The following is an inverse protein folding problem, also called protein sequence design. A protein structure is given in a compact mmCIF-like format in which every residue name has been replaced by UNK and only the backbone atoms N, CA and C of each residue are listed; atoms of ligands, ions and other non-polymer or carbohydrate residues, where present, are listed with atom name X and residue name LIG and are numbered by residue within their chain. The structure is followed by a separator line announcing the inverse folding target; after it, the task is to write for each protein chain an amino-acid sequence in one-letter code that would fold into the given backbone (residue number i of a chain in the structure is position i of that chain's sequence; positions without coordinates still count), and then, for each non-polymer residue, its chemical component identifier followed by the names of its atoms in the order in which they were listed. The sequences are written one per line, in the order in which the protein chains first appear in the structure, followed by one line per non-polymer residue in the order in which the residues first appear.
data_IF_276744431694
#
_entry.id   IF_276744431694
#
_cell.length_a   1.000
_cell.length_b   1.000
_cell.length_c   1.000
_cell.angle_alpha   90.00
_cell.angle_beta   90.00
_cell.angle_gamma   90.00
#
_symmetry.space_group_name_H-M   'P 1'
#
loop_
_entity.id
_entity.type
_entity.pdbx_description
1 polymer ?
#
# COMPACT_ATOMS: atom_id res chain seq x y z
N UNK A 1 3.47 9.74 -18.45
CA UNK A 1 3.01 10.14 -16.74
C UNK A 1 2.35 9.06 -16.53
N UNK A 2 1.49 8.48 -16.74
CA UNK A 2 -0.03 7.15 -16.50
C UNK A 2 0.99 6.35 -16.36
N UNK A 3 2.05 5.49 -17.75
CA UNK A 3 2.65 4.25 -17.27
C UNK A 3 3.37 3.73 -16.06
N UNK A 4 4.11 5.13 -15.50
CA UNK A 4 4.77 5.28 -14.08
C UNK A 4 3.95 4.71 -13.12
N UNK A 5 3.12 5.66 -13.12
CA UNK A 5 1.93 5.51 -12.18
C UNK A 5 1.27 4.08 -12.26
N UNK A 6 1.07 3.44 -13.37
CA UNK A 6 0.34 2.19 -13.48
C UNK A 6 1.79 0.84 -12.93
N UNK A 7 2.69 1.32 -13.33
CA UNK A 7 3.58 0.30 -12.90
C UNK A 7 3.73 0.78 -11.59
N UNK A 8 3.92 1.79 -10.90
CA UNK A 8 3.98 1.91 -9.57
C UNK A 8 2.87 1.12 -8.74
N UNK A 9 1.84 1.32 -9.35
CA UNK A 9 0.28 0.82 -8.83
C UNK A 9 0.50 -0.63 -8.82
N UNK A 10 0.92 -1.54 -9.86
CA UNK A 10 1.21 -3.09 -9.73
C UNK A 10 1.91 -3.29 -9.09
N UNK A 11 3.26 -2.68 -8.80
CA UNK A 11 4.36 -2.92 -7.98
C UNK A 11 4.14 -2.77 -6.47
N UNK A 12 3.05 -1.88 -5.96
CA UNK A 12 2.67 -1.72 -4.79
C UNK A 12 1.73 -2.88 -4.83
N UNK A 13 0.80 -3.28 -5.38
CA UNK A 13 0.23 -4.51 -5.81
C UNK A 13 0.84 -6.19 -5.34
N UNK A 14 1.57 -6.13 -5.45
CA UNK A 14 2.54 -6.81 -6.01
C UNK A 14 3.36 -7.23 -4.68
N UNK A 15 3.69 -6.18 -4.04
CA UNK A 15 4.39 -5.87 -2.55
C UNK A 15 3.46 -6.87 -1.34
N UNK A 16 1.91 -5.62 -1.71
CA UNK A 16 1.19 -6.14 -0.60
C UNK A 16 0.56 -7.58 -0.39
N UNK A 17 0.61 -8.14 -1.41
CA UNK A 17 0.14 -9.58 -2.08
C UNK A 17 1.45 -10.63 -1.29
N UNK A 18 2.77 -10.27 -1.36
CA UNK A 18 3.56 -10.93 -1.43
C UNK A 18 3.85 -10.90 0.08
N UNK A 19 3.39 -9.60 1.15
CA UNK A 19 3.45 -9.73 2.61
C UNK A 19 2.55 -10.30 2.98
N UNK A 20 1.28 -10.33 2.56
CA UNK A 20 0.00 -11.29 2.86
C UNK A 20 0.48 -12.33 2.43
N UNK A 21 0.65 -12.71 1.80
CA UNK A 21 1.77 -14.42 2.17
C UNK A 21 2.32 -14.51 2.81
N UNK A 22 3.45 -13.91 3.22
CA UNK A 22 4.14 -13.57 3.93
C UNK A 22 4.12 -13.75 5.54
N UNK A 23 2.68 -12.93 5.88
CA UNK A 23 1.48 -13.17 7.01
C UNK A 23 1.62 -14.49 7.22
N UNK A 24 0.70 -14.52 6.11
CA UNK A 24 0.03 -16.59 6.42
C UNK A 24 1.12 -17.41 6.87
N UNK A 25 2.06 -17.16 5.86
CA UNK A 25 3.29 -18.24 5.85
C UNK A 25 3.83 -18.11 7.43
N UNK A 26 4.19 -17.31 7.86
CA UNK A 26 5.02 -16.79 9.14
C UNK A 26 4.44 -16.35 10.74
N UNK A 27 2.73 -16.18 10.41
CA UNK A 27 2.16 -16.43 11.47
C UNK A 27 2.41 -14.66 12.02
N UNK A 28 3.52 -14.18 11.63
CA UNK A 28 3.60 -12.66 11.67
C UNK A 28 2.64 -11.45 11.49
N UNK A 29 1.70 -10.60 12.24
CA UNK A 29 0.63 -9.91 11.98
C UNK A 29 1.53 -8.62 11.48
N UNK A 30 2.22 -8.37 11.71
CA UNK A 30 3.07 -7.49 11.34
C UNK A 30 3.21 -6.89 9.60
N UNK A 31 3.59 -8.35 9.33
CA UNK A 31 3.33 -7.83 7.55
C UNK A 31 2.39 -7.74 7.14
N UNK A 32 1.00 -7.48 7.78
CA UNK A 32 -0.20 -7.69 6.97
C UNK A 32 -0.17 -5.95 7.77
N UNK A 33 0.42 -5.33 8.82
CA UNK A 33 0.28 -4.28 9.30
C UNK A 33 0.89 -2.97 8.22
N UNK A 34 2.22 -4.12 7.68
CA UNK A 34 3.11 -2.77 6.85
C UNK A 34 2.04 -3.04 5.46
N UNK A 35 1.67 -4.06 5.35
CA UNK A 35 1.23 -4.04 3.59
C UNK A 35 -0.07 -3.09 3.72
N UNK A 36 -0.94 -3.18 4.71
CA UNK A 36 -1.89 -1.63 5.13
C UNK A 36 -1.73 -0.91 4.81
N UNK A 37 -0.55 -0.69 5.67
CA UNK A 37 0.04 1.20 5.36
C UNK A 37 0.52 1.26 4.18
N UNK A 38 1.18 0.21 3.37
CA UNK A 38 2.32 0.57 2.12
C UNK A 38 0.41 0.88 1.19
N UNK A 39 -0.25 0.06 1.13
CA UNK A 39 -1.81 0.06 0.28
C UNK A 39 -2.37 2.12 0.41
N UNK A 40 -2.71 1.80 1.86
CA UNK A 40 -3.59 2.82 2.32
C UNK A 40 -2.46 4.20 2.55
N UNK A 41 -1.55 4.14 3.27
CA UNK A 41 -0.99 5.25 3.06
C UNK A 41 -0.93 6.43 2.61
N UNK A 42 -0.36 6.10 1.13
CA UNK A 42 -0.28 7.09 0.36
C UNK A 42 -1.51 7.85 0.26
N UNK A 43 -2.89 6.88 0.02
CA UNK A 43 -4.02 7.60 -0.12
C UNK A 43 -4.63 8.64 1.27
N UNK A 44 -4.30 7.91 1.70
CA UNK A 44 -4.73 8.54 3.17
C UNK A 44 -3.94 9.90 2.94
N UNK A 45 -2.85 9.92 2.88
CA UNK A 45 -2.15 11.66 3.05
C UNK A 45 -2.52 12.12 2.27
N UNK A 46 -2.95 11.83 0.76
CA UNK A 46 -3.76 12.72 -0.42
C UNK A 46 -4.98 13.16 -0.05
N UNK A 47 -6.04 12.38 0.87
CA UNK A 47 -7.12 12.45 1.07
C UNK A 47 -7.45 13.70 2.06
N UNK A 48 -6.22 13.51 3.16
CA UNK A 48 -6.29 14.39 4.26
C UNK A 48 -5.29 15.78 3.80
N UNK A 49 -4.93 15.71 2.73
CA UNK A 49 -4.42 16.97 2.52
C UNK A 49 -4.79 17.55 1.54
N UNK A 50 -5.20 16.92 0.89
CA UNK A 50 -6.67 17.49 -0.01
C UNK A 50 -8.26 18.24 0.79
N UNK A 51 -8.49 17.55 1.77
CA UNK A 51 -9.56 18.02 2.49
C UNK A 51 -9.31 19.11 3.54
N UNK A 52 -7.95 19.49 4.06
CA UNK A 52 -7.14 20.11 4.58
C UNK A 52 -7.08 21.64 3.82
N UNK A 53 -6.53 21.55 2.49
CA UNK A 53 -6.06 22.45 1.46
C UNK A 53 -7.60 23.06 0.88
N UNK A 54 -8.68 22.33 0.22
CA UNK A 54 -10.11 22.72 0.12
C UNK A 54 -10.66 22.94 0.98
#
# INVERSE_FOLDING_TARGET
MSLVVLVLALAVLAASLGMLVAMYVKDKPIYGVVSLGMLLGPGTILAFTYVTIA
#
